data_IF_361660836513
#
_entry.id   IF_361660836513
#
_cell.length_a   1.000
_cell.length_b   1.000
_cell.length_c   1.000
_cell.angle_alpha   90.00
_cell.angle_beta   90.00
_cell.angle_gamma   90.00
#
_symmetry.space_group_name_H-M   'P 1'
#
loop_
_entity.id
_entity.type
_entity.pdbx_description
1 polymer ?
#
# COMPACT_ATOMS: atom_id res chain seq x y z
N UNK A 1 -3.30 -8.97 -16.50
CA UNK A 1 -5.06 -9.42 -16.62
C UNK A 1 -4.53 -10.13 -17.41
N UNK A 2 -5.49 -11.48 -17.20
CA UNK A 2 -5.72 -12.16 -18.18
C UNK A 2 -6.83 -12.92 -19.24
N UNK A 3 -8.13 -11.51 -19.03
CA UNK A 3 -8.74 -11.90 -19.28
C UNK A 3 -10.07 -10.46 -19.08
N UNK A 4 -11.21 -10.12 -20.00
CA UNK A 4 -12.28 -9.45 -18.75
C UNK A 4 -13.20 -9.89 -20.25
N UNK A 5 -14.65 -9.55 -19.73
CA UNK A 5 -15.73 -9.95 -20.14
C UNK A 5 -17.43 -9.42 -19.53
N UNK A 6 -18.44 -9.20 -20.27
CA UNK A 6 -19.38 -8.70 -19.62
C UNK A 6 -20.48 -9.73 -19.17
N UNK A 7 -20.96 -9.99 -17.73
CA UNK A 7 -21.68 -10.78 -17.39
C UNK A 7 -22.95 -9.89 -16.36
N UNK A 8 -23.97 -9.94 -17.14
CA UNK A 8 -25.35 -9.95 -16.51
C UNK A 8 -25.46 -7.96 -16.14
N UNK A 9 -24.76 -7.03 -16.82
CA UNK A 9 -24.56 -5.92 -16.85
C UNK A 9 -23.43 -5.40 -15.70
N UNK A 10 -22.38 -6.27 -15.29
CA UNK A 10 -21.02 -6.33 -14.77
C UNK A 10 -20.01 -6.45 -15.46
N UNK A 11 -19.00 -5.60 -15.53
CA UNK A 11 -17.85 -5.35 -15.99
C UNK A 11 -16.74 -6.84 -14.86
N UNK A 12 -16.22 -7.65 -15.65
CA UNK A 12 -15.70 -8.72 -14.92
C UNK A 12 -14.07 -8.70 -15.63
N UNK A 13 -13.29 -8.88 -14.51
CA UNK A 13 -12.09 -8.97 -15.27
C UNK A 13 -11.14 -10.04 -14.61
N UNK A 14 -10.47 -10.58 -15.09
CA UNK A 14 -9.68 -12.31 -14.33
C UNK A 14 -8.51 -11.78 -14.22
N UNK A 15 -7.97 -11.48 -13.45
CA UNK A 15 -6.23 -12.07 -12.98
C UNK A 15 -6.09 -13.66 -12.54
N UNK A 16 -4.74 -13.44 -12.41
CA UNK A 16 -4.06 -14.63 -11.74
C UNK A 16 -4.84 -14.66 -10.45
N UNK A 17 -4.69 -15.71 -9.41
CA UNK A 17 -4.92 -15.74 -8.22
C UNK A 17 -3.61 -15.41 -7.40
N UNK A 18 -3.75 -14.84 -6.81
CA UNK A 18 -3.13 -14.32 -5.47
C UNK A 18 -3.67 -15.34 -4.28
N UNK A 19 -2.43 -14.60 -3.11
CA UNK A 19 -2.57 -14.70 -1.56
C UNK A 19 -3.26 -13.52 -1.14
N UNK A 20 -3.70 -13.86 0.42
CA UNK A 20 -3.68 -12.23 0.98
C UNK A 20 -3.04 -11.14 0.67
N UNK A 21 -3.72 -9.78 0.82
CA UNK A 21 -3.21 -8.24 0.63
C UNK A 21 -1.92 -8.49 2.01
N UNK A 22 -1.43 -7.85 2.22
CA UNK A 22 -0.12 -7.97 3.36
C UNK A 22 -0.84 -7.22 4.51
N UNK A 23 -2.12 -6.29 4.21
CA UNK A 23 -3.20 -5.96 5.37
C UNK A 23 -3.98 -7.03 5.85
N UNK A 24 -4.48 -7.86 5.03
CA UNK A 24 -5.15 -8.89 5.19
C UNK A 24 -4.00 -9.79 6.19
N UNK A 25 -3.37 -10.25 5.83
CA UNK A 25 -1.95 -11.38 6.76
C UNK A 25 -1.56 -10.16 8.13
N UNK A 26 -1.69 -8.74 8.54
CA UNK A 26 -1.46 -8.01 9.09
C UNK A 26 -2.44 -8.54 10.30
N UNK A 27 -3.62 -7.95 9.49
CA UNK A 27 -4.83 -8.65 10.43
C UNK A 27 -5.03 -9.50 10.94
N UNK A 28 -4.92 -10.77 10.59
CA UNK A 28 -4.55 -11.98 10.54
C UNK A 28 -3.80 -12.70 11.67
N UNK A 29 -2.75 -11.86 11.78
CA UNK A 29 -1.73 -12.10 12.24
C UNK A 29 -1.67 -11.04 13.77
N UNK A 30 -3.02 -10.74 14.02
CA UNK A 30 -2.85 -9.78 14.93
C UNK A 30 -2.28 -8.41 15.04
N UNK A 31 -2.00 -7.99 13.73
CA UNK A 31 -1.18 -6.53 13.49
C UNK A 31 0.16 -6.91 14.05
N UNK A 32 0.70 -8.02 14.69
CA UNK A 32 2.22 -8.12 14.58
C UNK A 32 3.10 -7.72 13.58
N UNK A 33 4.12 -6.54 13.43
CA UNK A 33 4.67 -6.58 12.41
C UNK A 33 5.20 -7.81 11.98
N UNK A 34 5.41 -7.26 10.36
CA UNK A 34 6.71 -8.17 9.73
C UNK A 34 8.23 -7.93 10.44
N UNK A 35 9.00 -9.68 10.23
CA UNK A 35 9.89 -9.39 10.54
C UNK A 35 10.84 -8.15 9.13
N UNK A 36 12.01 -7.38 9.33
CA UNK A 36 12.60 -6.33 9.20
C UNK A 36 13.46 -7.17 8.14
N UNK A 37 13.73 -8.74 7.74
CA UNK A 37 13.80 -8.89 6.71
C UNK A 37 13.03 -9.33 5.50
N UNK A 38 11.26 -9.66 5.96
CA UNK A 38 10.72 -10.07 4.95
C UNK A 38 10.23 -8.38 4.26
N UNK A 39 10.22 -7.02 5.29
CA UNK A 39 10.17 -5.49 5.43
C UNK A 39 11.23 -5.77 3.95
N UNK A 40 12.31 -6.03 4.15
CA UNK A 40 13.61 -5.80 3.19
C UNK A 40 13.08 -6.11 1.72
N UNK A 41 12.68 -7.35 1.96
CA UNK A 41 12.23 -8.47 0.47
C UNK A 41 10.74 -8.00 -0.12
N UNK A 42 10.07 -7.16 0.57
CA UNK A 42 8.61 -7.09 -0.06
C UNK A 42 9.09 -5.42 -0.79
N UNK A 43 9.75 -4.55 0.48
CA UNK A 43 10.10 -3.27 0.02
C UNK A 43 10.56 -3.01 -1.67
N UNK A 44 11.76 -3.92 -1.54
CA UNK A 44 12.41 -4.00 -2.85
C UNK A 44 11.76 -4.16 -4.07
N UNK A 45 10.77 -5.38 -4.20
CA UNK A 45 9.73 -5.88 -4.71
C UNK A 45 8.99 -4.54 -5.68
N UNK A 46 8.39 -3.70 -4.52
CA UNK A 46 7.99 -3.25 -4.51
C UNK A 46 8.00 -1.99 -5.15
N UNK A 47 9.43 -1.11 -4.31
CA UNK A 47 10.03 -0.26 -5.21
C UNK A 47 10.27 -0.44 -6.26
N UNK A 48 10.86 -1.61 -6.90
CA UNK A 48 11.06 -1.81 -8.04
C UNK A 48 9.62 -1.65 -8.77
N UNK A 49 8.70 -2.53 -8.95
CA UNK A 49 7.48 -2.64 -9.62
C UNK A 49 6.71 -0.89 -9.84
N UNK A 50 6.46 0.05 -8.34
CA UNK A 50 6.54 1.35 -8.95
C UNK A 50 7.60 1.77 -9.42
N UNK A 51 8.53 1.55 -9.78
CA UNK A 51 9.83 2.47 -10.40
C UNK A 51 9.23 2.17 -11.90
N UNK A 52 9.43 0.96 -12.44
CA UNK A 52 8.35 0.30 -13.60
C UNK A 52 6.98 1.40 -14.40
N UNK A 53 6.52 1.21 -13.39
CA UNK A 53 5.26 1.74 -13.83
C UNK A 53 5.75 3.38 -13.77
N UNK A 54 6.63 4.36 -13.02
CA UNK A 54 6.79 5.45 -13.38
C UNK A 54 8.06 5.98 -14.55
N UNK A 55 8.49 4.57 -14.89
CA UNK A 55 9.16 4.59 -16.16
C UNK A 55 8.19 4.77 -17.44
N UNK A 56 7.61 3.88 -17.02
CA UNK A 56 6.39 3.76 -18.01
C UNK A 56 5.18 5.21 -18.17
N UNK A 57 5.73 6.49 -17.13
CA UNK A 57 4.80 7.52 -17.30
C UNK A 57 3.05 7.01 -16.32
N UNK A 58 3.28 5.88 -15.94
CA UNK A 58 2.27 5.78 -15.19
C UNK A 58 2.09 5.89 -13.27
N UNK A 59 0.80 6.66 -12.89
CA UNK A 59 1.29 6.92 -11.52
C UNK A 59 0.03 6.21 -10.45
N UNK A 60 0.47 5.43 -10.14
CA UNK A 60 -0.45 4.52 -9.49
C UNK A 60 -1.73 4.87 -8.28
N UNK A 61 -1.54 5.85 -7.72
CA UNK A 61 -1.95 7.10 -7.06
C UNK A 61 -2.78 6.28 -5.84
N UNK A 62 -3.16 5.14 -5.61
CA UNK A 62 -3.99 4.14 -4.33
C UNK A 62 -2.68 3.57 -3.56
N UNK A 63 -1.47 3.51 -3.80
CA UNK A 63 -0.57 2.50 -3.23
C UNK A 63 -1.15 2.28 -1.28
N UNK A 64 -1.60 1.20 -0.89
CA UNK A 64 -1.73 0.73 0.20
C UNK A 64 -1.54 -0.53 0.69
N UNK A 65 -1.48 -0.95 1.89
CA UNK A 65 -1.11 -2.31 2.20
C UNK A 65 -2.03 -3.59 1.65
N UNK A 66 -3.56 -3.02 1.31
CA UNK A 66 -4.24 -3.46 0.97
C UNK A 66 -4.53 -3.92 -0.69
N UNK A 67 -3.59 -3.22 -0.96
CA UNK A 67 -3.57 -3.38 -2.93
C UNK A 67 -1.78 -4.18 -3.22
N UNK A 68 -1.19 -4.59 -1.93
CA UNK A 68 -0.13 -5.67 -1.84
C UNK A 68 -0.33 -6.53 -1.83
N UNK A 69 -0.09 -7.62 -2.45
CA UNK A 69 -0.71 -9.02 -2.34
C UNK A 69 0.59 -10.42 -2.37
N UNK A 70 0.29 -10.90 -1.32
CA UNK A 70 1.58 -12.33 -1.37
C UNK A 70 1.01 -12.80 -2.84
N UNK A 71 2.07 -13.15 -3.45
CA UNK A 71 1.99 -14.39 -4.30
C UNK A 71 1.55 -15.22 -4.09
N UNK A 72 2.09 -16.21 -2.55
CA UNK A 72 1.05 -17.14 -2.27
C UNK A 72 1.84 -16.40 -0.64
N UNK A 73 -0.03 -16.58 0.28
CA UNK A 73 0.31 -16.41 2.11
C UNK A 73 0.35 -17.41 2.70
N UNK A 74 0.93 -18.53 2.62
CA UNK A 74 1.71 -19.59 3.16
C UNK A 74 2.24 -19.16 4.18
N UNK A 75 2.23 -19.59 5.83
CA UNK A 75 2.62 -19.07 6.56
C UNK A 75 3.11 -20.67 7.76
N UNK A 76 4.12 -20.35 8.58
CA UNK A 76 4.26 -21.01 10.00
C UNK A 76 3.77 -20.16 10.81
N UNK A 77 3.18 -21.04 11.69
CA UNK A 77 2.95 -20.57 13.47
C UNK A 77 4.39 -20.01 14.39
N UNK A 78 4.63 -19.59 14.61
CA UNK A 78 6.21 -19.85 15.51
C UNK A 78 5.93 -18.34 16.75
N UNK A 79 6.68 -19.36 17.38
CA UNK A 79 6.78 -18.77 18.87
C UNK A 79 7.50 -17.83 19.05
N UNK A 80 7.73 -16.54 19.42
CA UNK A 80 8.24 -15.39 19.52
C UNK A 80 8.88 -15.20 21.00
N UNK A 81 10.20 -15.60 21.32
CA UNK A 81 10.65 -15.79 22.94
C UNK A 81 10.83 -14.09 23.25
N UNK A 82 10.88 -13.49 22.40
CA UNK A 82 11.24 -11.74 23.02
C UNK A 82 9.59 -11.27 23.14
N UNK A 83 9.42 -11.78 22.55
CA UNK A 83 7.61 -10.97 22.51
C UNK A 83 6.31 -11.59 23.35
N UNK A 84 7.12 -13.06 23.96
CA UNK A 84 6.50 -14.12 24.22
C UNK A 84 4.81 -14.52 23.56
N UNK A 85 4.29 -14.66 22.46
CA UNK A 85 3.78 -14.91 22.07
C UNK A 85 3.52 -15.67 20.89
N UNK A 86 2.94 -16.60 19.95
CA UNK A 86 2.75 -17.02 19.19
C UNK A 86 2.51 -15.87 17.91
N UNK A 87 3.26 -15.71 16.85
CA UNK A 87 3.23 -15.26 15.81
C UNK A 87 3.28 -15.62 14.29
N UNK A 88 2.30 -15.54 13.12
CA UNK A 88 2.25 -15.76 11.59
C UNK A 88 3.65 -15.29 11.32
N UNK A 89 4.40 -15.90 10.59
CA UNK A 89 5.34 -15.60 9.90
C UNK A 89 5.39 -16.45 8.13
N UNK A 90 5.39 -15.40 7.38
CA UNK A 90 4.85 -15.67 6.01
C UNK A 90 6.51 -16.53 5.19
N UNK A 91 5.65 -17.81 4.26
CA UNK A 91 6.94 -18.75 4.14
C UNK A 91 7.86 -17.83 3.17
N UNK A 92 7.15 -17.32 1.87
CA UNK A 92 8.08 -16.68 0.69
C UNK A 92 7.51 -15.26 1.18
N UNK A 93 8.13 -14.55 1.23
CA UNK A 93 7.75 -12.94 1.25
C UNK A 93 7.82 -12.02 -0.47
N UNK A 94 7.31 -12.73 -1.34
CA UNK A 94 7.29 -12.52 -2.69
C UNK A 94 5.75 -11.39 -2.99
N UNK A 95 5.52 -10.32 -3.61
CA UNK A 95 4.39 -9.62 -3.51
C UNK A 95 4.37 -9.03 -4.95
N UNK A 96 2.83 -9.09 -5.43
CA UNK A 96 2.40 -8.14 -6.46
C UNK A 96 1.84 -6.84 -6.25
N UNK A 97 2.03 -5.41 -7.03
CA UNK A 97 1.42 -4.41 -6.61
C UNK A 97 -0.70 -5.08 -7.60
N UNK A 98 -1.91 -4.61 -6.92
CA UNK A 98 -2.89 -4.41 -7.75
C UNK A 98 -3.79 -3.30 -7.10
N UNK A 99 -4.85 -3.34 -8.31
CA UNK A 99 -5.76 -2.09 -8.20
C UNK A 99 -5.02 -1.08 -8.94
N UNK A 100 -5.12 -1.08 -10.34
CA UNK A 100 -4.45 0.04 -11.15
C UNK A 100 -5.82 0.89 -11.48
N UNK A 101 -7.17 0.93 -10.54
CA UNK A 101 -8.27 1.60 -11.10
C UNK A 101 -8.41 2.85 -10.90
N UNK A 102 -7.24 3.50 -10.22
CA UNK A 102 -7.11 4.64 -10.02
C UNK A 102 -5.90 5.16 -10.28
N UNK A 103 -4.86 4.52 -11.39
CA UNK A 103 -3.80 5.18 -12.23
C UNK A 103 -4.21 5.97 -12.81
N UNK A 104 -3.11 6.80 -13.45
CA UNK A 104 -3.47 8.42 -14.34
C UNK A 104 -1.71 7.71 -15.01
N UNK A 105 -2.06 8.27 -16.17
CA UNK A 105 -0.84 8.92 -17.44
C UNK A 105 -0.48 10.03 -16.50
N UNK A 106 0.98 10.71 -16.18
CA UNK A 106 1.26 11.99 -15.49
C UNK A 106 1.05 12.74 -17.23
N UNK A 107 0.48 12.67 -17.86
CA UNK A 107 -0.06 13.93 -18.89
C UNK A 107 -1.90 13.88 -19.14
N UNK A 108 -2.12 13.11 -18.16
CA UNK A 108 -3.68 13.16 -17.76
C UNK A 108 -4.11 15.03 -17.63
N UNK A 109 -5.44 15.14 -16.98
CA UNK A 109 -5.54 15.92 -16.48
C UNK A 109 -5.67 15.36 -14.70
N UNK A 110 -4.83 16.12 -13.66
CA UNK A 110 -5.08 15.43 -12.22
C UNK A 110 -5.99 15.76 -11.80
N UNK A 111 -6.86 14.84 -11.07
CA UNK A 111 -7.99 14.79 -9.90
C UNK A 111 -7.24 15.35 -8.51
N UNK A 112 -7.89 16.22 -8.18
CA UNK A 112 -7.14 16.82 -6.96
C UNK A 112 -7.42 15.75 -5.48
N UNK A 113 -8.26 14.79 -6.02
CA UNK A 113 -8.70 14.22 -4.84
C UNK A 113 -8.07 12.56 -5.20
N UNK A 114 -6.91 12.15 -4.91
CA UNK A 114 -5.91 11.20 -5.16
C UNK A 114 -5.43 10.23 -3.54
N UNK A 115 -5.40 9.19 -4.02
CA UNK A 115 -4.83 8.35 -2.27
C UNK A 115 -5.56 8.13 -1.70
N UNK A 116 -5.72 6.79 -1.00
CA UNK A 116 -6.58 6.52 0.28
C UNK A 116 -5.85 7.35 1.28
N UNK A 117 -6.69 8.06 2.29
CA UNK A 117 -6.35 9.12 3.07
C UNK A 117 -4.80 8.89 4.30
N UNK A 118 -5.11 7.74 4.49
CA UNK A 118 -3.75 7.57 5.68
C UNK A 118 -2.42 7.52 5.04
N UNK A 119 -2.32 7.07 3.97
CA UNK A 119 -1.45 7.00 2.58
C UNK A 119 -1.29 8.41 1.75
N UNK A 120 -1.42 9.67 2.03
CA UNK A 120 -1.96 10.72 0.82
C UNK A 120 -0.66 11.31 1.26
N UNK A 121 -0.32 11.85 0.17
CA UNK A 121 1.08 12.96 0.65
C UNK A 121 0.82 14.34 0.60
N UNK A 122 1.52 14.98 1.65
CA UNK A 122 1.22 16.44 1.83
C UNK A 122 0.75 17.37 0.96
N UNK A 123 1.47 17.70 -0.94
CA UNK A 123 1.14 17.97 -1.28
C UNK A 123 -0.21 17.98 -2.56
N UNK A 124 -0.35 16.66 -1.96
CA UNK A 124 -1.97 16.25 -2.12
C UNK A 124 -3.09 16.70 -1.16
N UNK A 125 -2.57 16.48 0.56
CA UNK A 125 -3.42 16.95 0.95
C UNK A 125 -3.62 18.35 0.77
N UNK A 126 -2.29 19.20 0.51
CA UNK A 126 -2.79 20.72 0.52
C UNK A 126 -3.18 21.14 -0.96
N UNK A 127 -3.66 20.11 -1.67
CA UNK A 127 -4.31 20.73 -2.90
C UNK A 127 -3.05 21.28 -3.91
N UNK A 128 -1.55 21.58 -3.51
CA UNK A 128 -0.61 21.29 -4.72
C UNK A 128 -0.45 20.85 -5.62
N UNK A 129 0.02 20.98 -6.92
CA UNK A 129 0.22 19.90 -7.54
C UNK A 129 1.09 18.92 -7.59
N UNK A 130 1.01 17.66 -7.64
CA UNK A 130 1.82 16.32 -7.32
C UNK A 130 2.00 15.55 -8.37
N UNK A 131 2.92 14.47 -8.08
CA UNK A 131 3.42 13.67 -9.50
C UNK A 131 3.53 12.58 -8.74
N UNK A 132 4.36 11.65 -9.59
CA UNK A 132 5.05 10.40 -8.81
C UNK A 132 5.52 10.46 -7.51
N UNK A 133 5.73 11.22 -7.15
CA UNK A 133 6.37 11.88 -5.77
C UNK A 133 5.52 11.04 -4.57
N UNK A 134 4.08 11.29 -5.20
CA UNK A 134 2.90 10.68 -4.26
C UNK A 134 2.64 9.04 -3.89
N UNK A 135 3.30 8.51 -5.03
CA UNK A 135 3.68 6.91 -4.90
C UNK A 135 4.41 7.02 -3.72
N UNK A 136 5.75 7.34 -4.01
CA UNK A 136 6.77 7.28 -3.09
C UNK A 136 6.77 7.46 -1.84
N UNK A 137 5.72 8.84 -1.12
CA UNK A 137 5.21 8.94 0.32
C UNK A 137 3.68 7.80 0.58
N UNK A 138 3.48 6.83 -0.40
CA UNK A 138 2.64 6.01 0.22
C UNK A 138 3.43 4.79 0.43
N UNK A 139 4.79 4.86 -0.03
CA UNK A 139 5.57 3.89 0.19
C UNK A 139 6.45 3.74 1.92
N UNK A 140 6.21 4.71 2.13
CA UNK A 140 7.19 5.21 2.71
C UNK A 140 6.21 4.86 4.21
N UNK A 141 4.68 5.28 3.99
CA UNK A 141 3.57 4.69 4.86
C UNK A 141 3.57 3.48 5.22
N UNK A 142 3.09 3.13 3.90
CA UNK A 142 3.56 1.21 3.73
C UNK A 142 4.63 0.63 4.55
N UNK A 143 6.21 0.94 4.42
CA UNK A 143 6.49 0.58 5.37
C UNK A 143 6.68 0.67 6.63
N UNK A 144 6.83 2.23 7.02
CA UNK A 144 6.53 2.25 8.36
C UNK A 144 5.52 1.26 9.49
N UNK A 145 4.58 1.07 8.58
CA UNK A 145 3.08 0.55 9.11
C UNK A 145 3.29 -1.18 9.12
N UNK A 146 4.11 -1.89 8.17
CA UNK A 146 4.71 -2.90 8.30
C UNK A 146 5.75 -3.33 9.11
N UNK A 147 6.58 -2.21 9.69
CA UNK A 147 7.32 -2.17 10.99
C UNK A 147 6.64 -1.84 12.17
N UNK A 148 5.60 -0.83 12.63
CA UNK A 148 4.93 -0.93 13.41
C UNK A 148 3.85 -1.71 13.88
N UNK A 149 3.31 -2.66 12.61
CA UNK A 149 2.07 -2.77 12.55
C UNK A 149 0.44 -1.75 12.73
N UNK A 150 0.68 -0.90 12.38
CA UNK A 150 -0.28 -0.03 12.92
C UNK A 150 0.35 1.34 11.44
N UNK A 151 -1.27 1.96 11.42
CA UNK A 151 -1.55 3.17 10.41
C UNK A 151 -0.74 4.54 11.04
N UNK A 152 0.62 4.71 10.45
CA UNK A 152 1.20 6.31 11.39
C UNK A 152 0.44 7.07 11.09
N UNK A 153 -0.75 7.31 10.10
CA UNK A 153 -0.72 8.79 9.88
C UNK A 153 -2.92 8.67 9.79
N UNK A 154 -3.14 8.81 11.41
CA UNK A 154 -4.53 8.56 11.20
C UNK A 154 -5.49 10.22 10.54
N UNK A 155 -6.00 10.09 9.72
CA UNK A 155 -6.55 10.78 8.80
C UNK A 155 -7.71 11.24 9.96
N UNK A 156 -8.19 11.13 10.96
CA UNK A 156 -9.17 11.85 11.61
C UNK A 156 -8.44 13.24 12.30
N UNK A 157 -7.11 13.32 12.73
CA UNK A 157 -6.44 14.53 12.93
C UNK A 157 -6.21 15.79 12.04
N UNK A 158 -6.96 15.46 10.75
CA UNK A 158 -6.70 16.17 9.30
C UNK A 158 -8.07 16.90 9.50
N UNK A 159 -9.16 16.92 10.13
CA UNK A 159 -9.99 17.68 10.07
C UNK A 159 -10.05 19.20 11.24
N UNK A 160 -9.35 19.22 12.22
CA UNK A 160 -9.14 20.12 13.23
C UNK A 160 -7.91 20.95 13.15
N UNK A 161 -7.73 21.53 11.78
CA UNK A 161 -6.55 22.49 11.99
C UNK A 161 -7.12 23.68 11.29
N UNK A 162 -7.21 25.01 11.46
CA UNK A 162 -7.45 26.11 11.23
C UNK A 162 -6.54 26.30 10.02
N UNK A 163 -6.29 26.64 8.55
CA UNK A 163 -5.46 26.93 7.92
C UNK A 163 -4.23 28.03 8.62
N UNK A 164 -3.98 28.31 9.13
CA UNK A 164 -2.79 28.71 9.91
C UNK A 164 -1.79 28.04 10.86
N UNK A 165 -1.74 26.96 10.94
CA UNK A 165 -1.16 26.13 11.66
C UNK A 165 -0.40 24.91 11.11
N UNK A 166 0.08 24.45 10.08
CA UNK A 166 1.12 23.34 10.00
C UNK A 166 1.86 22.97 11.07
N UNK A 167 1.37 21.85 11.73
CA UNK A 167 1.77 21.44 12.88
C UNK A 167 2.38 20.21 12.09
N UNK A 168 3.40 20.12 11.53
CA UNK A 168 4.04 18.79 11.56
C UNK A 168 4.84 18.23 12.35
N UNK A 169 3.90 17.35 12.92
CA UNK A 169 4.38 16.33 14.17
C UNK A 169 5.55 15.49 12.91
N UNK A 170 6.94 15.61 13.01
CA UNK A 170 7.69 14.58 12.48
C UNK A 170 7.46 13.37 13.64
#
# INVERSE_FOLDING_TARGET
MLNWFHFHGHVCIVFELLGLSTYDFLQENNFYPYPLEQIRHMGWQIFRAVDFLHQSKLIHTDLKPENILFINSEHSVEYNDKMKRYEKKIKNPDVKIADFGNSVYHNEDHSSEIQTRHYRAPEVVLGLKWDQSCDVWSLGCILLEYYLGYVVFMASFIKQIPYNYILISF
#
